data_IF_075992451748
#
_entry.id   IF_075992451748
#
_cell.length_a   1.000
_cell.length_b   1.000
_cell.length_c   1.000
_cell.angle_alpha   90.00
_cell.angle_beta   90.00
_cell.angle_gamma   90.00
#
_symmetry.space_group_name_H-M   'P 1'
#
loop_
_entity.id
_entity.type
_entity.pdbx_description
1 polymer ?
#
# COMPACT_ATOMS: atom_id res chain seq x y z
N UNK A 1 -16.59 7.09 13.15
CA UNK A 1 -17.49 6.90 12.72
C UNK A 1 -17.44 6.25 11.25
N UNK A 2 -18.33 5.35 11.12
CA UNK A 2 -18.03 4.41 9.37
C UNK A 2 -19.59 5.02 8.67
N UNK A 3 -19.10 6.16 7.79
CA UNK A 3 -20.10 6.26 6.63
C UNK A 3 -20.89 6.21 5.63
N UNK A 4 -21.30 5.55 4.41
CA UNK A 4 -21.68 5.38 3.73
C UNK A 4 -21.91 6.55 2.57
N UNK A 5 -21.31 7.20 2.20
CA UNK A 5 -21.41 8.31 1.45
C UNK A 5 -21.74 8.47 -0.25
N UNK A 6 -21.46 7.17 -0.79
CA UNK A 6 -21.94 6.76 -2.01
C UNK A 6 -23.50 6.41 -2.36
N UNK A 7 -23.65 6.73 -3.10
CA UNK A 7 -25.28 7.04 -4.17
C UNK A 7 -25.66 5.27 -3.89
N UNK A 8 -25.29 4.36 -3.96
CA UNK A 8 -25.61 3.10 -3.23
C UNK A 8 -25.10 2.75 -2.64
N UNK A 9 -25.67 1.15 -2.29
CA UNK A 9 -25.68 0.56 -0.89
C UNK A 9 -24.31 0.12 -1.15
N UNK A 10 -23.42 -0.39 0.02
CA UNK A 10 -22.37 -0.77 -0.04
C UNK A 10 -21.88 -2.06 0.88
N UNK A 11 -21.23 -3.31 0.58
CA UNK A 11 -20.67 -3.89 1.65
C UNK A 11 -19.52 -3.71 2.07
N UNK A 12 -19.18 -3.66 3.27
CA UNK A 12 -17.55 -3.25 3.81
C UNK A 12 -16.78 -4.83 4.31
N UNK A 13 -15.76 -4.59 4.45
CA UNK A 13 -14.93 -5.53 5.12
C UNK A 13 -13.68 -5.01 5.53
N UNK A 14 -13.55 -4.77 7.22
CA UNK A 14 -12.30 -4.16 7.96
C UNK A 14 -11.21 -6.02 8.37
N UNK A 15 -9.89 -5.41 8.02
CA UNK A 15 -9.25 -6.77 8.10
C UNK A 15 -8.03 -5.92 8.74
N UNK A 16 -7.17 -6.92 9.65
CA UNK A 16 -6.23 -6.04 10.71
C UNK A 16 -4.97 -7.24 10.33
N UNK A 17 -3.37 -6.50 10.53
CA UNK A 17 -2.37 -6.76 10.49
C UNK A 17 -2.00 -8.00 11.52
N UNK A 18 -2.61 -7.52 12.58
CA UNK A 18 -2.64 -8.48 13.78
C UNK A 18 -4.12 -8.66 14.90
N UNK A 19 -4.26 -9.54 14.35
CA UNK A 19 -5.76 -10.49 14.62
C UNK A 19 -5.57 -11.00 15.85
N UNK A 20 -4.53 -11.28 16.56
CA UNK A 20 -4.24 -11.98 18.23
C UNK A 20 -4.95 -10.29 18.98
N UNK A 21 -3.85 -9.29 19.13
CA UNK A 21 -4.19 -8.21 19.24
C UNK A 21 -5.43 -7.58 19.27
N UNK A 22 -5.82 -7.34 18.29
CA UNK A 22 -7.22 -6.50 17.95
C UNK A 22 -8.40 -7.63 17.85
N UNK A 23 -10.07 -6.74 18.16
CA UNK A 23 -11.11 -7.58 18.17
C UNK A 23 -11.79 -6.46 17.04
N UNK A 24 -12.00 -6.54 15.74
CA UNK A 24 -12.90 -5.34 15.49
C UNK A 24 -14.63 -5.62 15.49
N UNK A 25 -15.05 -4.67 15.57
CA UNK A 25 -17.13 -5.26 15.70
C UNK A 25 -17.84 -3.69 15.35
N UNK A 26 -18.56 -3.71 13.91
CA UNK A 26 -18.66 -5.15 13.63
C UNK A 26 -17.47 -4.89 12.28
N UNK A 27 -16.89 -6.18 12.16
CA UNK A 27 -15.99 -6.40 11.11
C UNK A 27 -16.42 -6.59 9.37
N UNK A 28 -17.57 -6.60 9.01
CA UNK A 28 -18.22 -6.64 8.03
C UNK A 28 -19.42 -6.56 8.08
N UNK A 29 -19.95 -6.22 7.15
CA UNK A 29 -21.57 -5.45 7.04
C UNK A 29 -22.13 -5.00 5.71
N UNK A 30 -22.97 -4.51 5.59
CA UNK A 30 -23.70 -3.78 4.47
C UNK A 30 -24.13 -2.39 5.24
N UNK A 31 -23.74 -1.09 4.41
CA UNK A 31 -24.67 -0.18 4.74
C UNK A 31 -25.15 0.41 3.70
N UNK A 32 -26.50 1.10 3.95
CA UNK A 32 -27.36 2.24 2.95
C UNK A 32 -26.67 3.18 2.45
N UNK A 33 -26.95 4.06 1.44
CA UNK A 33 -26.93 5.17 1.25
C UNK A 33 -26.90 5.95 2.51
N UNK A 34 -26.29 7.00 3.05
CA UNK A 34 -26.05 7.92 4.10
C UNK A 34 -26.44 7.19 5.23
N UNK A 35 -25.78 6.43 5.52
CA UNK A 35 -26.15 5.34 6.31
C UNK A 35 -24.43 5.45 7.21
N UNK A 36 -24.75 5.39 8.30
CA UNK A 36 -23.51 5.95 9.45
C UNK A 36 -23.30 4.62 10.48
N UNK A 37 -22.42 3.66 10.71
CA UNK A 37 -22.21 2.68 11.52
C UNK A 37 -20.71 3.26 12.76
N UNK A 38 -21.00 2.65 13.65
CA UNK A 38 -20.03 2.59 14.83
C UNK A 38 -18.94 1.35 14.97
N UNK A 39 -17.98 1.26 13.96
CA UNK A 39 -17.11 0.72 14.30
C UNK A 39 -16.30 0.39 15.61
N UNK A 40 -16.25 -0.41 16.69
CA UNK A 40 -15.05 -0.17 17.47
C UNK A 40 -13.88 -1.36 17.13
N UNK A 41 -12.94 -0.47 18.04
CA UNK A 41 -11.60 -1.46 17.51
C UNK A 41 -11.11 -1.78 19.52
N UNK A 42 -11.07 -3.01 19.41
CA UNK A 42 -10.54 -3.17 21.32
C UNK A 42 -9.28 -3.55 21.15
N UNK A 43 -8.72 -3.48 21.51
CA UNK A 43 -6.79 -3.88 22.01
C UNK A 43 -6.80 -4.98 23.08
N UNK A 44 -7.03 -6.23 23.25
CA UNK A 44 -7.16 -7.41 23.62
C UNK A 44 -5.52 -7.19 24.23
N UNK A 45 -5.14 -7.00 25.35
CA UNK A 45 -3.68 -7.67 26.01
C UNK A 45 -3.09 -6.38 27.11
N UNK A 46 -2.64 -7.09 28.13
CA UNK A 46 -2.13 -6.64 29.20
C UNK A 46 -0.82 -5.68 29.35
N UNK A 47 -0.21 -6.74 28.19
CA UNK A 47 1.46 -5.64 28.28
C UNK A 47 1.86 -5.62 26.54
N UNK A 48 1.38 -4.99 26.22
CA UNK A 48 1.43 -4.77 24.65
C UNK A 48 2.14 -3.27 24.62
N UNK A 49 3.31 -3.29 24.31
CA UNK A 49 4.05 -2.13 24.02
C UNK A 49 3.48 -1.05 23.04
N UNK A 50 4.04 0.36 23.24
CA UNK A 50 3.27 1.51 22.59
C UNK A 50 3.91 1.17 20.97
N UNK A 51 5.52 0.94 21.00
CA UNK A 51 5.97 0.34 19.67
C UNK A 51 5.22 -0.45 18.84
N UNK A 52 4.79 -1.58 19.19
CA UNK A 52 4.38 -2.54 19.00
C UNK A 52 2.67 -2.58 17.69
N UNK A 53 2.26 -1.17 18.95
CA UNK A 53 0.62 -0.56 18.00
C UNK A 53 0.60 0.19 16.86
N UNK A 54 2.07 0.94 17.07
CA UNK A 54 1.59 2.30 15.93
C UNK A 54 2.56 1.71 14.21
N UNK A 55 3.16 0.32 14.53
CA UNK A 55 3.14 -0.54 13.37
C UNK A 55 1.87 -1.14 12.44
N UNK A 56 0.75 -1.44 13.47
CA UNK A 56 -0.68 -2.15 13.27
C UNK A 56 -1.28 -1.35 11.91
N UNK A 57 -1.80 -2.15 11.31
CA UNK A 57 -2.99 -1.65 10.14
C UNK A 57 -3.91 -1.96 9.88
N UNK A 58 -4.93 -1.48 9.58
CA UNK A 58 -6.56 -2.00 9.18
C UNK A 58 -7.03 -1.72 7.94
N UNK A 59 -7.37 -2.59 7.31
CA UNK A 59 -7.78 -2.45 5.95
C UNK A 59 -8.85 -2.54 5.85
N UNK A 60 -9.48 -1.43 5.61
CA UNK A 60 -11.17 -1.67 5.37
C UNK A 60 -11.55 -1.41 3.67
N UNK A 61 -12.07 -2.57 3.35
CA UNK A 61 -12.55 -2.64 1.87
C UNK A 61 -13.92 -2.39 1.80
N UNK A 62 -14.15 -2.01 0.69
CA UNK A 62 -15.57 -1.56 0.66
C UNK A 62 -15.85 -2.12 -1.07
N UNK A 63 -17.12 -2.26 -1.09
CA UNK A 63 -17.69 -2.78 -2.59
C UNK A 63 -18.84 -2.47 -2.67
N UNK A 64 -19.70 -2.05 -3.52
CA UNK A 64 -20.93 -1.99 -4.05
C UNK A 64 -21.77 -2.78 -4.08
N UNK A 65 -22.92 -3.01 -3.59
CA UNK A 65 -23.97 -3.74 -3.85
C UNK A 65 -25.32 -3.42 -5.11
N UNK A 66 -24.48 -4.38 -5.88
CA UNK A 66 -25.44 -4.67 -7.18
C UNK A 66 -26.90 -5.25 -7.18
N UNK A 67 -27.55 -6.21 -6.28
CA UNK A 67 -28.07 -6.99 -6.11
C UNK A 67 -28.40 -7.83 -4.85
N UNK A 68 -29.54 -8.05 -4.41
CA UNK A 68 -29.71 -8.74 -2.78
C UNK A 68 -28.84 -9.86 -3.10
N UNK A 69 -28.06 -10.49 -3.50
CA UNK A 69 -27.09 -11.64 -3.79
C UNK A 69 -26.59 -11.51 -2.16
N UNK A 70 -25.78 -13.19 -2.33
CA UNK A 70 -25.29 -13.31 -0.62
C UNK A 70 -23.97 -12.50 -0.28
N UNK A 71 -23.53 -12.35 0.73
CA UNK A 71 -22.84 -11.10 0.61
C UNK A 71 -21.18 -11.99 0.88
N UNK A 72 -20.94 -13.23 0.68
CA UNK A 72 -20.11 -14.01 0.75
C UNK A 72 -19.67 -13.94 -0.69
N UNK A 73 -20.59 -14.50 -1.80
CA UNK A 73 -20.01 -14.16 -3.15
C UNK A 73 -19.97 -13.14 -3.84
N UNK A 74 -20.20 -12.03 -3.50
CA UNK A 74 -19.53 -10.52 -3.68
C UNK A 74 -17.88 -10.83 -3.18
N UNK A 75 -17.36 -11.32 -2.32
CA UNK A 75 -16.18 -11.21 -1.50
C UNK A 75 -15.41 -11.96 -2.37
N UNK A 76 -15.92 -12.90 -3.61
CA UNK A 76 -15.18 -13.71 -4.26
C UNK A 76 -15.00 -13.39 -5.87
N UNK A 77 -16.37 -12.32 -6.36
CA UNK A 77 -16.32 -12.30 -7.60
C UNK A 77 -16.07 -11.18 -8.10
N UNK A 78 -15.47 -10.15 -7.48
CA UNK A 78 -15.62 -8.22 -7.81
C UNK A 78 -14.01 -8.32 -7.31
N UNK A 79 -13.28 -8.32 -7.59
CA UNK A 79 -11.89 -7.93 -7.35
C UNK A 79 -11.38 -6.76 -7.58
N UNK A 80 -11.61 -6.42 -9.32
CA UNK A 80 -11.23 -5.46 -9.79
C UNK A 80 -12.13 -3.87 -8.93
N UNK A 81 -13.23 -3.91 -8.52
CA UNK A 81 -14.21 -3.07 -7.86
C UNK A 81 -14.27 -2.73 -6.52
N UNK A 82 -12.90 -3.87 -5.81
CA UNK A 82 -12.49 -3.13 -4.74
C UNK A 82 -12.22 -1.72 -3.73
N UNK A 83 -12.84 -0.79 -3.35
CA UNK A 83 -12.21 0.17 -2.98
C UNK A 83 -11.43 0.00 -2.03
N UNK A 84 -10.33 0.30 -1.17
CA UNK A 84 -9.86 -0.20 -0.19
C UNK A 84 -8.89 1.37 0.41
N UNK A 85 -9.19 0.79 1.95
CA UNK A 85 -8.39 2.05 2.45
C UNK A 85 -7.51 1.73 3.77
N UNK A 86 -6.20 2.00 4.10
CA UNK A 86 -5.81 1.59 5.01
C UNK A 86 -5.51 2.72 6.15
N UNK A 87 -5.67 2.10 7.66
CA UNK A 87 -5.89 3.16 8.52
C UNK A 87 -4.78 2.72 9.07
N UNK A 88 -4.13 3.55 10.01
CA UNK A 88 -2.64 3.41 10.81
C UNK A 88 -2.94 3.96 12.72
N UNK A 89 -2.42 2.89 13.07
CA UNK A 89 -2.96 3.29 14.93
C UNK A 89 -1.82 4.84 15.11
N UNK A 90 -2.62 5.36 15.52
CA UNK A 90 -1.55 6.76 16.51
C UNK A 90 -1.92 6.31 17.91
N UNK A 91 -1.19 6.25 18.74
CA UNK A 91 -0.92 6.69 20.41
C UNK A 91 -0.74 7.79 20.66
N UNK A 92 -1.83 8.36 21.55
CA UNK A 92 -1.55 9.59 22.19
C UNK A 92 -1.73 9.72 23.69
N UNK A 93 -1.03 10.12 24.36
CA UNK A 93 -0.51 10.50 25.56
C UNK A 93 -1.04 11.16 26.63
N UNK A 94 -2.20 11.07 27.97
CA UNK A 94 -2.67 11.43 28.13
C UNK A 94 -2.59 12.96 28.67
N UNK A 95 -1.14 13.64 28.49
CA UNK A 95 -1.14 14.45 28.64
C UNK A 95 -1.61 15.66 27.16
N UNK A 96 -2.25 15.42 26.44
CA UNK A 96 -3.03 15.79 25.27
C UNK A 96 -4.87 15.49 25.85
N UNK A 97 -4.98 14.45 26.47
CA UNK A 97 -6.48 14.14 26.46
C UNK A 97 -7.19 15.02 26.74
N UNK A 98 -7.05 16.39 27.24
CA UNK A 98 -7.82 17.22 27.97
C UNK A 98 -8.74 18.23 27.02
N UNK A 99 -8.82 18.09 25.61
CA UNK A 99 -9.39 18.98 24.71
C UNK A 99 -9.23 18.61 23.62
N UNK A 100 -9.47 17.95 23.06
CA UNK A 100 -9.91 17.06 21.53
C UNK A 100 -11.00 16.97 21.05
N UNK A 101 -11.91 18.07 21.16
CA UNK A 101 -12.38 18.74 19.96
C UNK A 101 -12.26 20.24 19.64
N UNK A 102 -12.58 20.81 18.91
CA UNK A 102 -11.81 22.42 18.92
C UNK A 102 -10.14 23.13 19.32
N UNK A 103 -9.02 22.71 18.38
CA UNK A 103 -8.28 23.36 18.28
C UNK A 103 -6.99 22.99 17.42
N UNK A 104 -7.51 23.49 16.44
CA UNK A 104 -6.66 23.86 14.87
C UNK A 104 -5.59 25.10 15.64
N UNK A 105 -4.28 25.18 15.90
CA UNK A 105 -3.05 25.79 16.21
C UNK A 105 -2.41 26.00 17.26
N UNK A 106 -2.36 24.59 18.06
CA UNK A 106 -0.71 24.44 18.50
C UNK A 106 0.27 23.72 18.65
N UNK A 107 0.18 23.25 17.87
CA UNK A 107 1.62 21.72 17.38
C UNK A 107 2.48 21.89 16.27
N UNK A 108 2.65 23.59 15.49
CA UNK A 108 3.20 23.88 14.53
C UNK A 108 4.83 24.18 14.99
N UNK A 109 5.35 23.55 15.99
CA UNK A 109 7.03 23.43 15.96
C UNK A 109 7.79 21.88 15.92
N UNK A 110 6.81 20.90 16.97
CA UNK A 110 7.34 19.83 17.05
C UNK A 110 6.68 18.63 15.96
N UNK A 111 5.52 19.32 14.95
CA UNK A 111 5.44 18.32 14.08
C UNK A 111 5.93 18.62 12.80
N UNK A 112 6.72 19.88 12.34
CA UNK A 112 7.40 20.35 11.79
C UNK A 112 9.10 19.55 12.00
N UNK A 113 9.24 19.79 13.13
CA UNK A 113 10.54 18.96 12.85
C UNK A 113 10.34 17.41 12.47
N UNK A 114 9.41 16.99 12.96
CA UNK A 114 9.20 15.15 12.64
C UNK A 114 9.06 14.77 11.44
N UNK A 115 8.04 15.72 10.38
CA UNK A 115 7.79 16.32 9.30
C UNK A 115 9.17 15.98 8.26
N UNK A 116 9.92 17.41 8.62
CA UNK A 116 11.68 17.48 8.07
C UNK A 116 12.39 16.55 8.37
N UNK A 117 12.43 15.44 9.68
CA UNK A 117 13.32 14.56 9.34
C UNK A 117 12.48 13.21 8.67
N UNK A 118 11.25 13.32 8.40
CA UNK A 118 10.64 12.39 7.38
C UNK A 118 11.19 12.74 6.07
N UNK A 119 10.81 14.10 5.90
CA UNK A 119 11.45 14.67 4.14
C UNK A 119 13.28 14.08 4.18
N UNK A 120 14.47 14.64 5.13
CA UNK A 120 15.15 14.17 5.00
C UNK A 120 15.49 12.69 4.51
N UNK A 121 14.40 11.56 5.52
CA UNK A 121 14.68 10.24 5.23
C UNK A 121 14.45 10.15 3.98
N UNK A 122 12.98 10.42 3.28
CA UNK A 122 12.72 9.92 1.96
C UNK A 122 13.53 10.63 0.92
N UNK A 123 14.19 11.61 1.36
CA UNK A 123 14.90 12.23 0.20
C UNK A 123 16.33 11.21 -0.05
N UNK A 124 16.86 11.07 0.92
CA UNK A 124 17.94 9.74 1.29
C UNK A 124 17.61 8.59 0.79
N UNK A 125 16.31 8.19 0.68
CA UNK A 125 16.12 6.75 0.09
C UNK A 125 15.44 6.82 -1.40
N UNK A 126 15.13 8.53 -1.85
CA UNK A 126 14.85 8.88 -3.31
C UNK A 126 16.39 8.51 -3.92
N UNK A 127 17.42 9.65 -3.33
CA UNK A 127 18.64 9.30 -3.86
C UNK A 127 19.56 7.89 -3.53
N UNK A 128 19.27 6.86 -2.94
CA UNK A 128 19.56 5.58 -2.77
C UNK A 128 18.86 5.23 -4.16
N UNK A 129 17.64 4.95 -4.30
CA UNK A 129 16.73 4.55 -4.96
C UNK A 129 17.43 4.76 -6.47
N UNK A 130 17.65 6.34 -6.91
CA UNK A 130 18.10 6.65 -8.28
C UNK A 130 19.18 6.31 -8.68
N UNK A 131 20.24 6.14 -7.22
CA UNK A 131 21.43 5.58 -7.58
C UNK A 131 21.47 3.93 -7.80
N UNK A 132 20.58 3.36 -7.25
CA UNK A 132 20.50 1.68 -7.49
C UNK A 132 19.52 2.02 -9.14
N UNK A 133 19.18 2.30 -9.88
CA UNK A 133 18.43 2.57 -10.74
C UNK A 133 19.21 3.08 -11.83
N UNK A 134 20.38 3.92 -11.51
CA UNK A 134 21.40 3.95 -12.84
C UNK A 134 22.04 3.20 -12.47
N UNK A 135 22.41 2.58 -11.56
CA UNK A 135 23.52 1.28 -11.74
C UNK A 135 22.98 0.52 -12.63
N UNK A 136 21.46 -0.21 -12.40
CA UNK A 136 21.05 -0.80 -13.19
C UNK A 136 21.12 -0.40 -14.37
N UNK A 137 20.70 1.05 -14.47
CA UNK A 137 21.02 1.10 -16.29
C UNK A 137 22.25 1.02 -16.69
N UNK A 138 22.77 1.29 -16.11
CA UNK A 138 24.74 0.82 -16.45
C UNK A 138 24.85 -0.70 -16.95
N UNK A 139 24.34 -1.66 -15.93
CA UNK A 139 24.46 -2.61 -16.61
C UNK A 139 24.01 -3.31 -17.23
N UNK A 140 22.53 -2.95 -17.78
CA UNK A 140 22.01 -3.09 -19.20
C UNK A 140 22.15 -2.74 -20.26
N UNK A 141 22.82 -1.34 -20.08
CA UNK A 141 23.54 -0.80 -21.59
C UNK A 141 24.94 -1.81 -21.57
N UNK A 142 25.93 -2.19 -20.48
CA UNK A 142 26.43 -3.54 -21.19
C UNK A 142 26.45 -4.75 -21.79
N UNK A 143 25.47 -5.47 -20.70
CA UNK A 143 24.91 -6.11 -21.73
C UNK A 143 23.92 -6.15 -22.74
N UNK A 144 23.37 -5.08 -23.42
CA UNK A 144 22.77 -4.99 -24.42
C UNK A 144 23.98 -4.49 -25.33
N UNK A 145 25.24 -4.29 -25.28
CA UNK A 145 26.71 -3.97 -26.43
C UNK A 145 26.94 -5.37 -26.28
N UNK A 146 27.74 -6.20 -25.53
CA UNK A 146 27.82 -7.09 -25.25
C UNK A 146 26.87 -8.00 -26.20
N UNK A 147 25.21 -8.26 -25.88
CA UNK A 147 24.53 -8.87 -27.25
C UNK A 147 24.78 -8.87 -28.53
N UNK A 148 25.03 -7.11 -28.82
CA UNK A 148 25.00 -6.61 -30.21
C UNK A 148 26.57 -7.39 -30.82
N UNK A 149 27.64 -7.64 -30.06
CA UNK A 149 29.27 -7.86 -30.34
C UNK A 149 28.79 -9.29 -30.59
N UNK A 150 28.26 -10.18 -29.91
CA UNK A 150 28.08 -11.58 -29.93
C UNK A 150 27.21 -11.71 -31.51
N UNK A 151 26.19 -11.02 -32.13
CA UNK A 151 25.42 -10.96 -32.73
C UNK A 151 25.98 -10.33 -34.23
N UNK A 152 26.88 -9.81 -34.12
CA UNK A 152 27.83 -9.48 -34.83
C UNK A 152 29.16 -10.51 -35.48
N UNK A 153 29.59 -11.27 -34.96
CA UNK A 153 30.24 -12.20 -34.54
C UNK A 153 29.62 -13.43 -35.44
N UNK A 154 28.45 -13.93 -34.76
CA UNK A 154 27.14 -14.56 -35.62
C UNK A 154 27.59 -14.58 -37.47
N UNK A 155 27.12 -12.97 -37.34
CA UNK A 155 26.68 -12.87 -38.66
C UNK A 155 28.05 -12.98 -39.46
N UNK A 156 29.16 -12.81 -39.27
CA UNK A 156 30.47 -12.93 -39.91
C UNK A 156 30.78 -14.23 -40.51
N UNK A 157 30.63 -15.09 -39.38
CA UNK A 157 30.78 -16.47 -39.20
C UNK A 157 29.76 -16.99 -40.05
N UNK A 158 28.53 -16.76 -40.01
CA UNK A 158 27.43 -17.37 -41.39
C UNK A 158 27.58 -16.86 -42.74
N UNK A 159 28.26 -15.44 -43.00
CA UNK A 159 28.88 -15.29 -43.85
C UNK A 159 29.78 -16.18 -44.74
N UNK A 160 31.25 -15.70 -43.99
CA UNK A 160 32.17 -16.82 -44.05
C UNK A 160 31.87 -18.20 -44.58
N UNK A 161 30.74 -19.15 -44.28
CA UNK A 161 30.67 -20.11 -44.25
C UNK A 161 29.80 -20.28 -45.05
N UNK A 162 28.74 -19.45 -45.64
CA UNK A 162 28.18 -19.02 -47.34
C UNK A 162 29.12 -19.08 -48.38
N UNK A 163 30.03 -17.70 -48.28
CA UNK A 163 30.95 -18.12 -49.03
C UNK A 163 32.10 -19.06 -49.48
N UNK A 164 32.26 -19.86 -48.34
CA UNK A 164 33.10 -20.67 -48.69
C UNK A 164 31.97 -21.94 -49.37
N UNK A 165 30.86 -22.42 -49.22
CA UNK A 165 29.67 -23.05 -49.68
C UNK A 165 29.50 -22.77 -51.46
N UNK A 166 29.30 -21.38 -51.18
CA UNK A 166 28.87 -20.64 -52.74
C UNK A 166 30.06 -20.89 -53.64
N UNK A 167 31.21 -20.50 -53.21
CA UNK A 167 32.24 -20.56 -54.59
C UNK A 167 32.96 -21.82 -54.62
N UNK A 168 32.19 -23.04 -54.28
CA UNK A 168 32.51 -24.51 -54.42
C UNK A 168 31.46 -25.15 -55.46
#
# INVERSE_FOLDING_TARGET
>A
MFTNDYKDSIAFKIKTTCLVKYKVRPSTGTLKPQETIKVTFVLNGTSIKQTDVIKDKFLVLVIPVIEEKNTAEFWKMQWESKEQHILKCKIVSENEAGGAWDSCNQDHQNHNDELEQKVEKLILVVANLEKSSSILGQQIQYIKYSLYFVLLVCLFAIGFFWAIFYYK
#
